data_IF_530542656548
#
_entry.id   IF_530542656548
#
_cell.length_a   1.000
_cell.length_b   1.000
_cell.length_c   1.000
_cell.angle_alpha   90.00
_cell.angle_beta   90.00
_cell.angle_gamma   90.00
#
_symmetry.space_group_name_H-M   'P 1'
#
loop_
_entity.id
_entity.type
_entity.pdbx_description
1 polymer ?
#
# COMPACT_ATOMS: atom_id res chain seq x y z
N UNK A 1 9.34 -47.92 -16.69
CA UNK A 1 9.82 -46.98 -15.84
C UNK A 1 8.64 -45.54 -16.13
N UNK A 2 8.08 -45.39 -15.14
CA UNK A 2 7.19 -43.80 -15.82
C UNK A 2 8.12 -42.52 -14.51
N UNK A 3 8.44 -41.35 -15.56
CA UNK A 3 9.20 -40.69 -15.18
C UNK A 3 7.47 -39.68 -14.67
N UNK A 4 7.87 -39.31 -12.99
CA UNK A 4 7.04 -38.75 -12.67
C UNK A 4 7.33 -37.25 -13.62
N UNK A 5 6.75 -36.60 -14.22
CA UNK A 5 6.38 -34.95 -14.40
C UNK A 5 6.50 -34.53 -12.49
N UNK A 6 7.55 -34.14 -12.13
CA UNK A 6 7.03 -32.91 -11.05
C UNK A 6 6.57 -31.74 -11.87
N UNK A 7 4.71 -31.15 -11.55
CA UNK A 7 4.64 -30.44 -11.77
C UNK A 7 5.39 -29.09 -11.12
N UNK A 8 6.23 -28.39 -11.57
CA UNK A 8 6.85 -26.88 -11.60
C UNK A 8 5.64 -26.24 -10.69
N UNK A 9 5.51 -25.93 -9.71
CA UNK A 9 4.79 -25.33 -8.92
C UNK A 9 5.04 -23.91 -9.63
N UNK A 10 4.04 -23.44 -10.62
CA UNK A 10 4.28 -21.79 -11.29
C UNK A 10 4.85 -21.24 -9.48
N UNK A 11 5.80 -20.56 -9.57
CA UNK A 11 5.72 -19.39 -9.20
C UNK A 11 4.89 -18.36 -8.95
N UNK A 12 3.30 -18.50 -8.32
CA UNK A 12 3.14 -17.18 -8.56
C UNK A 12 3.71 -16.05 -7.59
N UNK A 13 3.93 -15.01 -8.34
CA UNK A 13 4.97 -14.00 -7.66
C UNK A 13 3.82 -12.72 -7.18
N UNK A 14 4.12 -12.63 -6.14
CA UNK A 14 2.72 -12.01 -5.27
C UNK A 14 2.83 -10.65 -5.95
N UNK A 15 1.88 -10.04 -6.32
CA UNK A 15 1.42 -8.67 -6.99
C UNK A 15 0.86 -7.98 -6.40
N UNK A 16 1.88 -6.72 -6.57
CA UNK A 16 1.72 -5.81 -5.33
C UNK A 16 1.78 -4.38 -5.90
N UNK A 17 0.73 -3.65 -5.96
CA UNK A 17 0.39 -2.30 -6.35
C UNK A 17 0.18 -0.99 -5.22
N UNK A 18 1.37 -0.22 -5.79
CA UNK A 18 1.45 0.95 -4.85
C UNK A 18 1.06 2.43 -5.62
N UNK A 19 0.08 2.56 -4.61
CA UNK A 19 -0.61 4.05 -5.20
C UNK A 19 0.43 5.60 -5.41
N UNK A 20 0.39 6.20 -6.30
CA UNK A 20 1.39 7.50 -6.51
C UNK A 20 0.57 8.42 -6.57
N UNK A 21 0.11 9.85 -5.61
CA UNK A 21 -0.68 10.78 -5.92
C UNK A 21 0.54 11.99 -6.07
N UNK A 22 0.19 12.76 -7.03
CA UNK A 22 0.90 14.06 -6.60
C UNK A 22 0.95 14.38 -4.79
N UNK A 23 2.62 14.79 -4.47
CA UNK A 23 2.61 14.85 -2.83
C UNK A 23 2.42 13.44 -2.34
N UNK A 24 2.67 12.60 -2.72
CA UNK A 24 2.88 11.10 -1.82
C UNK A 24 4.42 11.42 -1.08
N UNK A 25 4.72 10.94 -0.23
CA UNK A 25 5.59 10.48 0.69
C UNK A 25 6.73 9.93 0.02
N UNK A 26 8.10 10.29 -0.30
CA UNK A 26 9.12 9.57 -0.93
C UNK A 26 9.65 8.82 0.03
N UNK A 27 10.18 8.99 1.32
CA UNK A 27 10.72 7.77 1.73
C UNK A 27 10.08 6.51 1.85
N UNK A 28 8.54 6.76 2.16
CA UNK A 28 7.18 5.56 2.30
C UNK A 28 7.13 4.81 1.40
N UNK A 29 7.05 5.63 0.12
CA UNK A 29 6.91 4.93 -1.79
C UNK A 29 7.63 4.04 -1.89
N UNK A 30 9.04 4.88 -1.83
CA UNK A 30 10.48 4.29 -2.39
C UNK A 30 11.39 3.47 -1.31
N UNK A 31 11.00 3.30 -0.53
CA UNK A 31 11.40 2.12 0.26
C UNK A 31 10.77 1.16 0.02
N UNK A 32 9.35 1.47 0.48
CA UNK A 32 8.16 0.08 0.13
C UNK A 32 8.92 -0.63 -1.09
N UNK A 33 9.00 0.08 -2.37
CA UNK A 33 8.98 -0.56 -3.66
C UNK A 33 10.42 -1.51 -3.81
N UNK A 34 11.63 -0.41 -3.05
CA UNK A 34 12.78 -1.32 -3.42
C UNK A 34 13.25 -2.23 -2.17
N UNK A 35 12.19 -2.65 -1.02
CA UNK A 35 12.24 -3.45 -0.11
C UNK A 35 11.34 -4.90 -0.44
N UNK A 36 10.59 -4.58 -1.53
CA UNK A 36 9.84 -5.80 -1.92
C UNK A 36 10.38 -6.02 -3.62
N UNK A 37 10.97 -5.73 -4.14
CA UNK A 37 11.53 -5.96 -4.93
C UNK A 37 12.77 -6.65 -5.38
N UNK A 38 13.38 -6.47 -4.30
CA UNK A 38 14.41 -7.24 -3.29
C UNK A 38 14.02 -8.34 -2.89
N UNK A 39 12.93 -8.74 -2.50
CA UNK A 39 12.33 -9.61 -1.86
C UNK A 39 11.68 -10.62 -3.11
N UNK A 40 11.82 -10.12 -3.96
CA UNK A 40 11.15 -11.02 -5.54
C UNK A 40 9.89 -10.60 -5.64
N UNK A 41 9.27 -9.66 -4.87
CA UNK A 41 7.60 -9.63 -4.80
C UNK A 41 7.78 -9.06 -6.70
N UNK A 42 6.70 -9.54 -7.52
CA UNK A 42 6.09 -8.52 -8.43
C UNK A 42 5.60 -6.85 -7.58
N UNK A 43 6.30 -5.72 -7.49
CA UNK A 43 5.74 -4.23 -6.94
C UNK A 43 6.15 -3.38 -8.04
N UNK A 44 4.76 -2.92 -8.68
CA UNK A 44 4.40 -1.76 -9.82
C UNK A 44 3.96 -1.12 -8.74
N UNK A 45 4.56 0.63 -9.62
CA UNK A 45 3.77 1.30 -9.21
C UNK A 45 2.76 2.10 -9.86
N UNK A 46 1.59 2.55 -9.53
CA UNK A 46 0.81 3.41 -10.23
C UNK A 46 0.12 4.96 -10.01
N UNK A 47 0.24 5.55 -10.74
CA UNK A 47 -0.10 6.96 -11.30
C UNK A 47 -0.88 6.97 -11.25
N UNK A 48 -2.25 7.71 -10.65
CA UNK A 48 -3.38 7.73 -10.71
C UNK A 48 -4.05 8.89 -11.24
N UNK A 49 -2.84 9.08 -11.79
CA UNK A 49 -3.18 10.50 -13.70
C UNK A 49 -3.11 9.74 -14.87
N UNK A 50 -2.99 10.11 -15.60
CA UNK A 50 -2.56 10.43 -17.20
C UNK A 50 -0.94 10.19 -17.27
N UNK A 51 -0.15 10.70 -16.74
CA UNK A 51 1.30 11.43 -16.53
C UNK A 51 1.66 9.98 -15.67
N UNK A 52 2.41 9.71 -16.88
CA UNK A 52 3.68 8.38 -15.74
C UNK A 52 4.42 8.79 -14.48
N UNK A 53 5.00 10.40 -14.89
CA UNK A 53 5.23 11.27 -13.88
C UNK A 53 4.71 12.05 -12.78
N UNK A 54 5.54 11.59 -11.39
CA UNK A 54 4.27 12.08 -10.14
C UNK A 54 5.64 12.30 -9.36
N UNK A 55 4.94 13.80 -8.63
CA UNK A 55 6.00 14.37 -7.66
C UNK A 55 5.72 13.91 -6.77
N UNK A 56 6.47 14.02 -5.53
CA UNK A 56 6.46 13.83 -4.05
C UNK A 56 6.51 15.06 -2.82
N UNK A 57 6.00 15.02 -2.15
CA UNK A 57 5.72 16.14 -1.35
C UNK A 57 7.12 17.42 -1.26
N UNK A 58 8.02 16.68 -1.05
CA UNK A 58 9.40 17.07 -1.11
C UNK A 58 9.96 17.23 -2.50
N UNK A 59 9.47 17.41 -3.68
CA UNK A 59 10.08 17.58 -5.24
C UNK A 59 10.70 17.01 -6.14
N UNK A 60 10.98 15.88 -5.24
CA UNK A 60 11.52 14.13 -6.05
C UNK A 60 10.11 13.85 -7.14
N UNK A 61 10.47 14.05 -8.59
CA UNK A 61 9.69 13.25 -9.60
C UNK A 61 10.10 11.70 -9.95
N UNK A 62 9.17 10.87 -10.22
CA UNK A 62 9.61 9.61 -10.36
C UNK A 62 8.42 9.28 -11.01
N UNK A 63 8.98 8.50 -12.42
CA UNK A 63 8.49 7.65 -13.30
C UNK A 63 7.62 5.95 -12.82
N UNK A 64 5.91 6.67 -12.64
CA UNK A 64 5.66 5.20 -12.31
C UNK A 64 5.80 4.24 -13.42
N UNK A 65 5.57 2.95 -12.65
CA UNK A 65 5.50 1.56 -13.97
C UNK A 65 4.35 1.87 -14.81
N UNK A 66 3.06 2.29 -14.38
CA UNK A 66 1.81 2.63 -15.09
C UNK A 66 0.92 3.41 -14.44
N UNK A 67 -0.17 3.83 -15.49
CA UNK A 67 -1.06 4.44 -15.46
C UNK A 67 -2.28 3.42 -14.53
N UNK A 68 -3.40 4.10 -13.81
CA UNK A 68 -4.32 3.61 -13.51
C UNK A 68 -5.78 3.16 -14.16
N UNK A 69 -5.35 3.81 -15.97
CA UNK A 69 -6.16 3.15 -16.87
C UNK A 69 -5.29 1.91 -17.34
N UNK A 70 -3.99 1.83 -16.63
CA UNK A 70 -3.49 0.77 -17.51
C UNK A 70 -3.29 -0.39 -16.74
N UNK A 71 -3.82 0.24 -15.32
CA UNK A 71 -3.28 -1.15 -14.38
C UNK A 71 -4.85 -2.51 -13.97
N UNK A 72 -4.46 -3.66 -14.00
CA UNK A 72 -5.07 -4.67 -13.91
C UNK A 72 -4.95 -5.05 -12.32
N UNK A 73 -5.86 -5.40 -11.29
CA UNK A 73 -5.91 -5.16 -10.18
C UNK A 73 -6.59 -6.83 -9.36
N UNK A 74 -6.43 -7.35 -10.59
CA UNK A 74 -8.12 -8.82 -10.60
C UNK A 74 -6.66 -10.00 -9.67
N UNK A 75 -5.77 -9.56 -9.93
CA UNK A 75 -4.52 -10.79 -9.45
C UNK A 75 -4.05 -10.02 -8.11
N UNK A 76 -4.20 -8.98 -7.64
CA UNK A 76 -3.14 -8.27 -7.09
C UNK A 76 -3.34 -8.79 -5.45
N UNK A 77 -2.17 -9.61 -4.82
CA UNK A 77 -1.91 -9.46 -3.19
C UNK A 77 -2.28 -8.41 -2.61
N UNK A 78 -1.52 -7.26 -2.53
CA UNK A 78 -1.51 -6.27 -2.38
C UNK A 78 -1.72 -5.06 -2.83
N UNK A 79 -2.61 -4.16 -2.58
CA UNK A 79 -2.95 -2.37 -2.34
C UNK A 79 -1.87 -2.00 -1.51
N UNK A 80 -1.44 -1.14 -1.85
CA UNK A 80 -0.44 -0.39 -0.92
C UNK A 80 -0.36 1.07 -0.95
N UNK A 81 -0.94 1.78 -0.18
CA UNK A 81 -1.64 2.91 -0.16
C UNK A 81 -0.35 3.99 0.71
N UNK A 82 0.36 4.72 -0.10
CA UNK A 82 2.01 5.79 0.94
C UNK A 82 0.97 6.71 1.21
N UNK A 83 1.49 7.83 2.15
CA UNK A 83 1.18 8.82 3.30
C UNK A 83 1.96 10.05 2.22
N UNK A 84 2.23 11.17 2.75
CA UNK A 84 2.31 12.37 2.60
C UNK A 84 1.16 13.30 2.04
N UNK A 85 1.15 14.32 2.46
CA UNK A 85 0.28 15.56 1.79
C UNK A 85 0.99 16.47 1.00
N UNK A 86 0.11 17.00 -0.11
CA UNK A 86 -1.76 16.25 -0.40
C UNK A 86 -1.74 15.16 -1.26
N UNK A 87 -0.52 14.16 -1.18
CA UNK A 87 -0.73 12.63 -1.44
C UNK A 87 -2.18 12.17 -1.19
N UNK A 88 -2.38 11.72 0.18
CA UNK A 88 -3.23 11.17 0.91
C UNK A 88 -4.73 11.59 0.70
N UNK A 89 -4.31 13.06 0.20
CA UNK A 89 -5.65 13.80 -0.03
C UNK A 89 -6.10 13.43 -1.24
N UNK A 90 -4.81 13.75 -2.31
CA UNK A 90 -5.42 13.34 -3.87
C UNK A 90 -5.94 12.12 -3.67
N UNK A 91 -5.26 10.85 -2.98
CA UNK A 91 -5.65 9.35 -2.81
C UNK A 91 -7.55 9.37 -2.79
N UNK A 92 -7.73 10.24 -1.60
CA UNK A 92 -9.04 9.86 -1.13
C UNK A 92 -9.94 10.45 -2.02
N UNK A 93 -9.46 11.11 -2.68
CA UNK A 93 -10.66 12.17 -4.08
C UNK A 93 -10.45 11.65 -5.07
N UNK A 94 -9.94 10.43 -5.01
CA UNK A 94 -9.87 9.75 -6.23
C UNK A 94 -11.01 8.62 -6.27
N UNK A 95 -12.25 8.72 -6.85
CA UNK A 95 -13.21 7.53 -7.23
C UNK A 95 -12.53 6.66 -7.39
N UNK A 96 -11.83 5.97 -8.38
CA UNK A 96 -11.11 4.55 -9.14
C UNK A 96 -10.47 4.32 -7.87
N UNK A 97 -9.39 5.07 -7.37
CA UNK A 97 -8.76 4.38 -6.06
C UNK A 97 -9.43 4.02 -5.14
N UNK A 98 -10.59 5.02 -4.74
CA UNK A 98 -11.73 4.08 -3.66
C UNK A 98 -12.49 3.45 -4.00
N UNK A 99 -12.70 3.20 -5.36
CA UNK A 99 -13.68 1.90 -5.76
C UNK A 99 -12.75 0.81 -5.52
N UNK A 100 -11.55 0.81 -6.07
CA UNK A 100 -10.30 -0.29 -6.49
C UNK A 100 -9.97 -0.86 -4.46
N UNK A 101 -9.68 0.28 -3.66
CA UNK A 101 -9.50 -0.40 -2.29
C UNK A 101 -10.57 -1.38 -1.58
N UNK A 102 -11.82 -0.43 -2.10
CA UNK A 102 -13.59 -0.82 -1.72
C UNK A 102 -13.85 -2.48 -1.90
N UNK A 103 -13.56 -2.52 -3.48
CA UNK A 103 -13.62 -4.19 -4.36
C UNK A 103 -12.81 -4.96 -3.82
N UNK A 104 -11.60 -4.86 -3.41
CA UNK A 104 -10.25 -5.46 -3.39
C UNK A 104 -10.03 -6.46 -1.82
N UNK A 105 -10.39 -7.61 -2.81
CA UNK A 105 -10.36 -8.71 -1.60
C UNK A 105 -9.39 -9.69 -1.14
N UNK A 106 -8.00 -9.09 -1.60
CA UNK A 106 -6.78 -9.49 -1.38
C UNK A 106 -6.28 -8.81 0.39
N UNK A 107 -4.85 -7.90 0.49
CA UNK A 107 -4.38 -7.29 1.42
C UNK A 107 -3.97 -6.06 1.26
N UNK A 108 -4.33 -4.98 1.92
CA UNK A 108 -3.96 -3.48 2.09
C UNK A 108 -3.23 -3.28 2.93
N UNK A 109 -1.90 -2.57 3.14
CA UNK A 109 -1.04 -2.06 3.63
C UNK A 109 -0.99 -0.33 3.34
N UNK A 110 -1.37 0.44 4.36
CA UNK A 110 -1.41 2.20 4.51
C UNK A 110 -0.25 2.46 5.32
N UNK A 111 0.12 3.82 5.59
CA UNK A 111 1.14 4.21 6.02
C UNK A 111 0.99 5.88 6.57
N UNK A 112 1.52 6.42 7.40
CA UNK A 112 1.13 7.50 7.60
C UNK A 112 0.15 8.29 7.89
N UNK A 113 -0.41 9.24 7.33
CA UNK A 113 -2.07 9.65 6.83
C UNK A 113 -2.95 9.20 6.33
N UNK A 114 -2.41 8.12 5.62
CA UNK A 114 -3.44 7.19 4.69
C UNK A 114 -4.27 6.11 5.40
N UNK A 115 -3.75 5.62 6.47
CA UNK A 115 -5.13 4.78 7.26
C UNK A 115 -6.07 5.89 7.72
N UNK A 116 -6.04 7.15 8.03
CA UNK A 116 -6.84 7.99 8.52
C UNK A 116 -7.49 8.72 7.35
N UNK A 117 -6.70 9.50 5.98
CA UNK A 117 -7.28 9.76 5.27
C UNK A 117 -8.03 9.11 4.19
N UNK A 118 -7.52 7.96 4.07
CA UNK A 118 -7.90 7.07 2.72
C UNK A 118 -8.85 5.80 3.27
N UNK A 119 -8.25 4.82 4.34
CA UNK A 119 -9.32 4.31 4.77
C UNK A 119 -10.08 4.13 5.67
N UNK A 120 -10.02 4.81 6.95
CA UNK A 120 -11.22 5.22 6.93
C UNK A 120 -12.44 6.07 6.79
N UNK A 121 -12.10 6.47 5.96
CA UNK A 121 -13.71 6.99 5.24
C UNK A 121 -14.11 5.83 4.08
N UNK A 122 -13.83 4.69 3.97
CA UNK A 122 -13.70 3.90 2.83
C UNK A 122 -13.98 2.75 3.73
N UNK A 123 -14.42 2.73 5.33
CA UNK A 123 -14.80 1.76 5.99
C UNK A 123 -13.91 0.45 6.13
N UNK A 124 -12.52 0.67 5.83
CA UNK A 124 -11.58 -0.44 5.65
C UNK A 124 -10.60 -0.41 7.28
N UNK A 125 -11.00 0.23 7.83
CA UNK A 125 -10.39 0.14 9.56
C UNK A 125 -11.90 -0.20 10.22
N UNK A 126 -12.88 -0.54 9.79
CA UNK A 126 -14.05 -0.98 10.66
C UNK A 126 -13.76 -2.53 11.92
N UNK A 127 -13.44 -2.31 13.48
CA UNK A 127 -13.08 -3.21 14.33
C UNK A 127 -11.60 -3.68 13.95
N UNK A 128 -10.84 -3.16 13.45
CA UNK A 128 -9.05 -3.39 13.03
C UNK A 128 -8.84 -2.88 13.61
N UNK A 129 -6.78 -3.33 14.84
CA UNK A 129 -6.37 -2.98 15.13
C UNK A 129 -5.54 -2.18 14.24
N UNK A 130 -5.09 -1.05 14.19
CA UNK A 130 -4.24 0.41 13.16
C UNK A 130 -3.33 0.56 14.19
N UNK A 131 -1.83 1.62 13.38
CA UNK A 131 -1.69 2.62 13.60
C UNK A 131 -1.73 3.68 12.42
N UNK A 132 -1.26 5.47 13.04
CA UNK A 132 -1.36 6.11 11.57
C UNK A 132 0.42 7.14 12.17
N UNK A 133 0.48 8.02 11.96
CA UNK A 133 1.01 9.37 11.91
C UNK A 133 0.30 10.06 12.74
N UNK A 134 1.00 9.95 13.72
CA UNK A 134 0.58 11.19 15.09
C UNK A 134 -0.38 12.27 14.40
N UNK A 135 -1.44 12.66 15.18
CA UNK A 135 -2.79 13.89 14.86
C UNK A 135 -3.77 13.27 14.12
N UNK A 136 -3.72 11.86 12.85
CA UNK A 136 -4.64 11.34 12.72
C UNK A 136 -5.26 10.21 13.16
N UNK A 137 -5.06 9.79 14.41
CA UNK A 137 -5.53 8.73 15.36
C UNK A 137 -7.07 8.99 15.32
N UNK A 138 -7.78 10.23 15.33
CA UNK A 138 -8.91 10.50 15.20
C UNK A 138 -9.96 10.12 14.42
N UNK A 139 -9.16 9.93 13.42
CA UNK A 139 -9.76 10.26 12.06
C UNK A 139 -9.95 8.35 11.91
N UNK A 140 -8.68 7.71 11.94
CA UNK A 140 -8.96 6.17 12.35
C UNK A 140 -10.24 5.70 13.37
N UNK A 141 -10.08 6.36 14.32
CA UNK A 141 -10.95 5.75 15.27
C UNK A 141 -12.36 6.25 14.88
N UNK A 142 -12.69 7.56 14.35
CA UNK A 142 -14.24 7.37 13.56
C UNK A 142 -14.60 6.69 12.39
N UNK A 143 -13.15 6.03 11.50
CA UNK A 143 -13.42 4.77 10.62
C UNK A 143 -13.69 3.55 11.50
N UNK A 144 -13.51 3.21 12.67
CA UNK A 144 -13.57 2.32 13.55
C UNK A 144 -12.56 1.63 13.88
N UNK A 145 -11.24 2.24 13.95
CA UNK A 145 -9.73 1.47 14.06
C UNK A 145 -9.83 1.01 15.52
N UNK A 146 -9.13 0.12 16.01
CA UNK A 146 -8.80 0.13 17.55
C UNK A 146 -7.30 0.79 17.41
N UNK A 147 -7.15 1.42 17.96
CA UNK A 147 -5.59 2.58 17.58
C UNK A 147 -4.61 1.44 18.75
N UNK A 148 -3.06 1.49 18.25
CA UNK A 148 -2.13 0.71 18.59
C UNK A 148 -0.94 1.93 18.52
N UNK A 149 -0.63 2.07 19.69
CA UNK A 149 0.76 2.47 20.04
C UNK A 149 2.25 1.95 19.22
N UNK A 150 2.60 1.45 18.40
CA UNK A 150 3.16 0.59 17.89
C UNK A 150 3.62 1.49 16.02
N UNK A 151 5.12 1.08 15.68
CA UNK A 151 5.92 1.68 14.83
C UNK A 151 4.56 0.90 13.46
N UNK A 152 4.57 -0.72 13.65
CA UNK A 152 4.20 -1.13 12.35
C UNK A 152 3.11 -2.11 13.39
N UNK A 153 1.62 -2.26 12.48
CA UNK A 153 0.54 -3.32 13.09
C UNK A 153 0.53 -3.91 12.39
N UNK A 154 0.87 -5.40 11.80
CA UNK A 154 0.60 -6.03 10.92
C UNK A 154 -0.75 -7.24 11.35
N UNK A 155 -1.57 -7.75 10.86
CA UNK A 155 -2.30 -8.42 10.68
C UNK A 155 -2.69 -9.09 9.47
N UNK A 156 -3.29 -10.19 9.39
CA UNK A 156 -3.19 -11.06 8.13
C UNK A 156 -3.20 -10.57 6.89
N UNK A 157 -4.33 -9.62 6.42
CA UNK A 157 -4.85 -8.95 5.56
C UNK A 157 -4.77 -7.13 5.61
N UNK A 158 -4.05 -6.57 6.62
CA UNK A 158 -4.07 -5.63 6.72
C UNK A 158 -2.77 -5.00 7.80
N UNK A 159 -2.22 -3.72 7.05
CA UNK A 159 -0.61 -3.65 7.87
C UNK A 159 -0.72 -2.10 7.23
N UNK A 160 -0.58 -1.72 8.95
CA UNK A 160 -0.45 0.13 8.86
C UNK A 160 0.94 0.25 9.30
N UNK A 161 1.61 1.52 9.47
CA UNK A 161 2.39 2.12 9.91
C UNK A 161 2.33 3.92 10.09
N UNK A 162 3.19 3.94 10.93
CA UNK A 162 2.70 5.47 11.55
C UNK A 162 3.78 6.44 11.00
N UNK A 163 4.40 5.96 9.97
CA UNK A 163 5.21 7.58 9.23
C UNK A 163 6.58 6.85 8.73
N UNK A 164 7.45 7.78 8.11
CA UNK A 164 8.35 7.84 7.21
C UNK A 164 9.69 6.64 8.05
N UNK A 165 9.28 6.87 9.49
CA UNK A 165 10.64 6.21 10.32
C UNK A 165 10.74 4.83 10.12
N UNK A 166 8.61 4.24 10.02
CA UNK A 166 8.72 2.89 9.98
C UNK A 166 8.50 2.49 8.68
N UNK A 167 8.65 2.82 7.18
CA UNK A 167 8.87 2.90 6.05
C UNK A 167 9.38 1.37 5.93
N UNK A 168 10.76 0.98 6.24
CA UNK A 168 12.00 0.00 6.32
C UNK A 168 10.73 -1.34 6.95
N UNK A 169 10.17 -1.32 8.10
CA UNK A 169 9.89 -1.98 9.04
C UNK A 169 8.52 -2.74 8.37
N UNK A 170 7.72 -1.47 7.54
CA UNK A 170 6.65 -1.73 6.71
C UNK A 170 6.80 -2.47 5.81
N UNK A 171 8.03 -2.13 4.94
CA UNK A 171 8.01 -3.15 3.63
C UNK A 171 8.16 -4.40 4.08
N UNK A 172 8.99 -4.90 5.21
CA UNK A 172 9.57 -6.03 5.66
C UNK A 172 8.44 -6.71 6.26
N UNK A 173 7.46 -6.35 6.92
CA UNK A 173 6.21 -6.68 7.46
C UNK A 173 5.11 -7.46 6.35
N UNK A 174 5.19 -6.40 5.24
CA UNK A 174 4.55 -6.93 3.84
C UNK A 174 5.60 -8.03 3.41
N UNK A 175 6.72 -8.36 3.19
CA UNK A 175 7.20 -9.42 2.77
C UNK A 175 7.40 -10.49 3.66
N UNK A 176 7.51 -10.65 5.25
CA UNK A 176 7.11 -11.44 5.93
C UNK A 176 6.06 -11.93 5.47
N UNK A 177 4.58 -11.12 5.51
CA UNK A 177 3.41 -11.56 5.49
C UNK A 177 2.92 -12.50 4.33
N UNK A 178 3.79 -12.28 3.37
CA UNK A 178 3.26 -12.98 1.71
C UNK A 178 4.53 -14.31 1.44
N UNK A 179 5.37 -14.27 2.02
CA UNK A 179 6.67 -15.01 1.63
C UNK A 179 6.98 -15.50 3.29
N UNK A 180 6.85 -15.29 4.05
CA UNK A 180 6.92 -16.10 5.29
C UNK A 180 8.19 -15.93 5.96
#
# INVERSE_FOLDING_TARGET
MGVRSQSIKENTMCRSFIFLAEGFEEIEAITVVDVLRRAGMDAKTVSITSDLNVTGAHGVTVAADMTMSEADFSDAEWLIVPGGMPGASNLASDEAVCRVLKEHKGKIAAICASPGVVLAPLGLLEGRDATCYPGFEEMCKKGGAQMRDVPVMATRDLITANGPSAAMRFGLAIVANSLG
#
